data_IF_249005330152
#
_entry.id   IF_249005330152
#
_cell.length_a   1.000
_cell.length_b   1.000
_cell.length_c   1.000
_cell.angle_alpha   90.00
_cell.angle_beta   90.00
_cell.angle_gamma   90.00
#
_symmetry.space_group_name_H-M   'P 1'
#
loop_
_entity.id
_entity.type
_entity.pdbx_description
1 polymer ?
#
# COMPACT_ATOMS: atom_id res chain seq x y z
N UNK A 1 -29.48 36.72 -1.95
CA UNK A 1 -29.37 35.56 -0.88
C UNK A 1 -27.82 35.76 -0.47
N UNK A 2 -26.93 35.52 -1.04
CA UNK A 2 -25.61 35.36 -0.72
C UNK A 2 -24.98 36.86 0.18
N UNK A 3 -25.37 37.58 0.00
CA UNK A 3 -24.82 39.11 0.63
C UNK A 3 -25.48 38.83 1.92
N UNK A 4 -26.92 38.11 2.40
CA UNK A 4 -27.82 38.27 3.38
C UNK A 4 -26.85 37.10 4.57
N UNK A 5 -26.81 36.02 3.43
CA UNK A 5 -25.84 35.19 4.15
C UNK A 5 -24.45 35.20 4.58
N UNK A 6 -23.71 35.94 4.39
CA UNK A 6 -22.34 36.61 4.36
C UNK A 6 -22.21 37.20 5.65
N UNK A 7 -23.69 37.93 5.51
CA UNK A 7 -23.99 38.88 6.63
C UNK A 7 -24.46 37.95 7.94
N UNK A 8 -25.06 37.09 7.83
CA UNK A 8 -25.42 36.30 8.93
C UNK A 8 -24.17 35.65 9.71
N UNK A 9 -23.09 34.92 8.58
CA UNK A 9 -22.00 34.58 9.34
C UNK A 9 -21.56 35.18 9.69
N UNK A 10 -21.47 36.47 9.47
CA UNK A 10 -20.29 37.37 10.12
C UNK A 10 -21.00 37.84 11.45
N UNK A 11 -22.41 38.08 11.56
CA UNK A 11 -22.30 38.25 12.79
C UNK A 11 -22.80 36.87 13.85
N UNK A 12 -23.13 35.80 13.82
CA UNK A 12 -22.53 34.96 14.14
C UNK A 12 -21.63 34.56 15.13
N UNK A 13 -20.65 34.79 14.00
CA UNK A 13 -19.09 34.63 14.20
C UNK A 13 -18.85 35.39 15.15
N UNK A 14 -18.76 37.15 14.97
CA UNK A 14 -18.85 38.18 15.77
C UNK A 14 -19.64 37.76 17.38
N UNK A 15 -20.67 37.12 17.69
CA UNK A 15 -21.29 36.64 18.35
C UNK A 15 -20.63 35.64 19.15
N UNK A 16 -20.08 35.15 18.42
CA UNK A 16 -19.60 33.34 19.20
C UNK A 16 -18.17 33.86 19.72
N UNK A 17 -17.53 34.21 18.56
CA UNK A 17 -16.21 34.89 19.33
C UNK A 17 -16.00 35.95 20.30
N UNK A 18 -17.45 37.09 20.44
CA UNK A 18 -16.89 37.66 21.07
C UNK A 18 -16.33 37.78 22.80
N UNK A 19 -17.12 36.75 23.23
CA UNK A 19 -16.26 36.44 24.45
C UNK A 19 -15.29 36.44 24.51
N UNK A 20 -14.24 35.66 23.23
CA UNK A 20 -12.81 35.98 23.67
C UNK A 20 -12.05 37.23 22.69
N UNK A 21 -13.11 38.90 22.73
CA UNK A 21 -12.24 39.92 22.71
C UNK A 21 -12.46 40.78 23.43
N UNK A 22 -13.52 40.74 23.79
CA UNK A 22 -14.23 41.28 25.61
C UNK A 22 -14.01 40.73 27.13
N UNK A 23 -12.74 40.85 27.69
CA UNK A 23 -12.93 41.32 28.95
C UNK A 23 -11.64 40.50 29.03
N UNK A 24 -10.77 40.08 30.17
CA UNK A 24 -9.77 39.49 31.05
C UNK A 24 -10.14 37.70 31.03
N UNK A 25 -9.10 37.02 30.56
CA UNK A 25 -9.61 35.86 30.76
C UNK A 25 -7.78 34.98 31.23
N UNK A 26 -8.48 33.97 32.19
CA UNK A 26 -7.24 33.38 33.42
C UNK A 26 -7.26 31.79 32.79
N UNK A 27 -6.21 31.51 33.27
CA UNK A 27 -5.93 29.41 33.13
C UNK A 27 -7.08 29.28 34.37
N UNK A 28 -7.35 28.08 34.19
CA UNK A 28 -8.54 27.46 35.51
C UNK A 28 -7.09 26.67 35.89
N UNK A 29 -6.77 27.52 37.03
CA UNK A 29 -5.48 26.72 38.17
C UNK A 29 -5.80 25.40 38.90
N UNK A 30 -7.79 25.47 39.00
CA UNK A 30 -8.11 24.42 40.12
C UNK A 30 -8.09 22.73 38.93
N UNK A 31 -8.14 23.41 37.77
CA UNK A 31 -7.84 22.26 36.72
C UNK A 31 -6.64 21.65 36.59
N UNK A 32 -6.90 21.65 34.91
CA UNK A 32 -5.34 20.58 34.23
C UNK A 32 -4.27 21.72 34.02
N UNK A 33 -4.72 23.12 34.12
CA UNK A 33 -4.42 24.01 33.36
C UNK A 33 -2.80 24.57 33.67
N UNK A 34 -2.70 24.46 35.50
CA UNK A 34 -2.03 24.53 35.84
C UNK A 34 -0.41 23.36 35.73
N UNK A 35 -1.07 22.20 35.14
CA UNK A 35 0.02 21.68 34.95
C UNK A 35 0.78 21.80 33.19
N UNK A 36 -0.37 21.75 32.96
CA UNK A 36 -0.14 21.97 31.34
C UNK A 36 0.21 23.49 31.23
N UNK A 37 0.31 23.93 31.54
CA UNK A 37 0.42 25.20 30.80
C UNK A 37 1.60 26.38 31.81
N UNK A 38 1.36 26.21 33.41
CA UNK A 38 2.13 27.59 33.96
C UNK A 38 2.75 27.07 34.74
N UNK A 39 3.37 25.23 35.52
CA UNK A 39 4.07 25.16 35.59
C UNK A 39 4.39 24.01 34.79
N UNK A 40 4.50 24.34 33.48
CA UNK A 40 5.25 22.95 32.22
C UNK A 40 6.36 23.66 31.86
N UNK A 41 7.68 23.70 32.55
CA UNK A 41 8.65 24.04 32.17
C UNK A 41 9.35 23.52 30.40
N UNK A 42 8.45 22.24 30.39
CA UNK A 42 8.94 21.61 28.85
C UNK A 42 8.47 22.80 27.42
N UNK A 43 7.74 23.62 27.74
CA UNK A 43 7.14 24.40 26.97
C UNK A 43 7.86 26.12 26.74
N UNK A 44 8.83 25.85 27.87
CA UNK A 44 9.06 27.36 27.97
C UNK A 44 9.82 27.94 26.90
N UNK A 45 10.39 26.96 26.23
CA UNK A 45 11.63 27.36 25.21
C UNK A 45 11.73 26.30 23.85
N UNK A 46 11.97 26.85 22.74
CA UNK A 46 12.26 26.10 21.76
C UNK A 46 13.40 25.60 21.18
N UNK A 47 14.40 24.93 22.33
CA UNK A 47 15.47 24.36 21.49
C UNK A 47 15.29 22.78 21.56
N UNK A 48 16.53 21.80 21.19
CA UNK A 48 16.57 20.60 21.00
C UNK A 48 16.89 19.99 22.38
N UNK A 49 16.52 20.71 23.35
CA UNK A 49 16.82 19.83 24.95
C UNK A 49 15.27 19.64 25.22
N UNK A 50 14.30 20.36 25.15
CA UNK A 50 13.20 20.97 25.18
C UNK A 50 12.33 20.11 24.48
N UNK A 51 12.34 20.62 22.89
CA UNK A 51 11.70 19.68 21.76
C UNK A 51 12.03 18.20 22.12
N UNK A 52 13.31 17.28 22.58
CA UNK A 52 13.83 15.95 22.73
C UNK A 52 12.57 15.63 24.19
N UNK A 53 12.73 16.72 25.07
CA UNK A 53 11.44 16.21 25.98
C UNK A 53 9.65 16.26 25.71
N UNK A 54 9.69 16.99 24.55
CA UNK A 54 8.42 16.95 24.25
C UNK A 54 8.04 15.49 23.53
N UNK A 55 9.27 15.19 22.42
CA UNK A 55 8.89 13.55 22.37
C UNK A 55 9.32 12.28 23.09
N UNK A 56 9.64 12.63 24.48
CA UNK A 56 9.56 11.21 25.28
C UNK A 56 8.82 11.84 26.59
N UNK A 57 8.29 13.25 27.12
CA UNK A 57 7.35 12.66 28.11
C UNK A 57 6.24 12.68 28.04
N UNK A 58 5.44 12.11 28.88
CA UNK A 58 4.17 11.61 29.00
C UNK A 58 3.59 12.88 30.47
N UNK A 59 2.80 13.81 30.17
CA UNK A 59 2.07 14.70 31.14
C UNK A 59 0.44 13.91 31.72
N UNK A 60 0.50 13.47 32.48
CA UNK A 60 -1.05 13.56 33.21
C UNK A 60 -1.33 12.40 32.66
N UNK A 61 -0.84 11.26 32.51
CA UNK A 61 -0.69 10.27 31.72
C UNK A 61 -1.45 10.21 29.91
N UNK A 62 -1.10 11.83 29.28
CA UNK A 62 -0.96 11.69 27.81
C UNK A 62 0.28 12.31 27.40
N UNK A 63 0.26 11.05 26.33
CA UNK A 63 1.69 11.69 25.49
C UNK A 63 1.19 12.56 24.09
N UNK A 64 1.51 13.46 24.26
CA UNK A 64 1.03 14.52 22.95
C UNK A 64 1.81 15.24 22.27
N UNK A 65 3.44 14.69 22.06
CA UNK A 65 4.21 15.52 21.52
C UNK A 65 4.05 16.63 20.81
N UNK A 66 2.91 16.73 19.86
CA UNK A 66 2.72 17.77 18.74
C UNK A 66 1.62 18.82 19.46
N UNK A 67 1.04 18.41 20.33
CA UNK A 67 0.26 19.69 21.09
C UNK A 67 1.27 20.22 22.11
N UNK A 68 2.36 19.84 22.64
CA UNK A 68 3.71 20.27 23.55
C UNK A 68 4.06 21.26 23.03
N UNK A 69 4.32 21.12 21.05
CA UNK A 69 5.22 22.05 20.81
C UNK A 69 4.70 23.04 19.79
N UNK A 70 2.65 22.58 19.89
CA UNK A 70 2.32 23.76 20.03
C UNK A 70 2.08 24.65 20.88
N UNK A 71 2.10 24.37 21.97
CA UNK A 71 2.06 25.04 23.17
C UNK A 71 3.17 25.86 23.42
N UNK A 72 4.31 24.89 23.31
CA UNK A 72 5.26 25.78 23.42
C UNK A 72 5.90 27.40 21.77
N UNK A 73 5.29 26.35 20.94
CA UNK A 73 5.01 27.88 19.97
C UNK A 73 4.33 28.96 20.40
N UNK A 74 3.33 28.99 21.12
CA UNK A 74 1.82 29.88 21.51
C UNK A 74 3.10 30.41 22.74
N UNK A 75 3.81 29.97 23.76
CA UNK A 75 3.98 30.55 24.71
C UNK A 75 5.42 31.54 23.90
N UNK A 76 6.23 30.96 23.24
CA UNK A 76 7.19 31.39 22.56
C UNK A 76 6.47 33.68 21.83
N UNK A 77 5.33 33.16 21.17
CA UNK A 77 4.78 33.97 20.88
C UNK A 77 3.69 35.12 21.67
N UNK A 78 3.41 34.87 22.63
CA UNK A 78 2.29 35.64 23.55
C UNK A 78 2.75 35.25 24.76
N UNK A 79 3.98 34.54 25.66
CA UNK A 79 3.97 34.52 26.78
C UNK A 79 2.74 33.26 27.59
N UNK A 80 2.81 33.17 29.10
CA UNK A 80 1.94 32.55 29.51
C UNK A 80 0.18 33.35 29.19
N UNK A 81 -0.03 33.44 28.14
CA UNK A 81 -1.59 34.79 27.76
C UNK A 81 -2.54 33.21 27.39
N UNK A 82 -3.25 33.24 28.25
CA UNK A 82 -4.65 32.54 27.97
C UNK A 82 -5.62 32.44 27.10
N UNK A 83 -6.18 33.94 26.69
CA UNK A 83 -6.54 34.43 25.80
C UNK A 83 -5.92 33.86 24.59
N UNK A 84 -4.62 34.21 24.31
CA UNK A 84 -4.12 33.79 23.13
C UNK A 84 -3.72 32.32 22.91
N UNK A 85 -4.10 31.76 23.97
CA UNK A 85 -4.14 30.11 23.44
C UNK A 85 -5.75 29.56 23.09
N UNK A 86 -6.52 30.25 23.89
CA UNK A 86 -8.17 30.05 23.02
C UNK A 86 -8.53 30.66 21.55
N UNK A 87 -7.47 31.71 21.85
CA UNK A 87 -7.58 32.43 20.08
C UNK A 87 -6.89 31.52 19.03
N UNK A 88 -5.86 31.34 19.37
CA UNK A 88 -5.08 29.89 18.44
C UNK A 88 -5.98 29.25 18.19
N UNK A 89 -6.48 28.52 19.32
CA UNK A 89 -7.47 26.86 19.32
C UNK A 89 -8.93 27.46 18.49
N UNK A 90 -9.25 28.56 18.56
CA UNK A 90 -9.99 29.08 17.82
C UNK A 90 -10.07 28.96 16.16
N UNK A 91 -8.84 29.19 16.00
CA UNK A 91 -8.48 29.35 14.90
C UNK A 91 -8.34 28.19 14.08
N UNK A 92 -7.73 27.19 15.20
CA UNK A 92 -7.61 25.73 14.69
C UNK A 92 -8.85 24.97 14.54
N UNK A 93 -10.35 25.26 15.09
CA UNK A 93 -11.18 24.79 15.38
C UNK A 93 -11.95 25.15 13.58
N UNK A 94 -11.54 26.57 13.73
CA UNK A 94 -12.31 27.49 12.07
C UNK A 94 -12.01 26.72 11.18
N UNK A 95 -10.11 26.82 10.65
CA UNK A 95 -9.12 25.96 9.79
C UNK A 95 -10.18 24.20 9.62
N UNK A 96 -10.01 23.70 10.80
CA UNK A 96 -10.69 22.37 10.88
C UNK A 96 -11.83 22.20 9.97
N UNK A 97 -13.32 23.48 10.45
CA UNK A 97 -14.04 23.68 9.70
C UNK A 97 -13.88 23.49 8.63
N UNK A 98 -13.43 24.47 8.12
CA UNK A 98 -13.21 24.71 6.63
C UNK A 98 -12.87 23.42 5.54
N UNK A 99 -11.70 22.55 6.21
CA UNK A 99 -11.45 21.33 5.56
C UNK A 99 -12.36 20.49 5.50
N UNK A 100 -13.40 20.29 6.71
CA UNK A 100 -14.31 19.19 6.28
C UNK A 100 -15.58 19.63 5.45
N UNK A 101 -15.37 20.89 5.53
CA UNK A 101 -16.75 21.91 4.63
C UNK A 101 -15.75 21.32 3.10
N UNK A 102 -14.56 21.27 2.49
CA UNK A 102 -13.97 21.36 1.49
C UNK A 102 -14.50 19.49 1.23
N UNK A 103 -13.93 18.76 2.51
CA UNK A 103 -13.91 17.59 1.98
C UNK A 103 -15.03 17.13 1.67
N UNK A 104 -16.44 17.23 2.40
CA UNK A 104 -17.74 17.12 2.49
C UNK A 104 -17.85 17.13 0.98
N UNK A 105 -18.17 18.14 0.57
CA UNK A 105 -17.95 18.59 -1.19
C UNK A 105 -17.96 17.73 -1.87
N UNK A 106 -16.36 17.57 -1.56
CA UNK A 106 -15.73 16.73 -2.55
C UNK A 106 -16.54 15.03 -2.49
N UNK A 107 -16.40 14.27 -1.03
CA UNK A 107 -17.43 13.12 -0.91
C UNK A 107 -18.26 13.07 -1.39
N UNK A 108 -19.44 13.93 -1.41
CA UNK A 108 -20.82 13.73 -2.04
C UNK A 108 -20.78 13.95 -3.53
N UNK A 109 -20.01 15.09 -4.09
CA UNK A 109 -19.68 14.86 -5.39
C UNK A 109 -19.13 13.81 -5.98
N UNK A 110 -18.29 12.38 -4.95
CA UNK A 110 -18.28 11.44 -5.84
C UNK A 110 -19.08 10.31 -5.53
N UNK A 111 -19.95 10.26 -4.86
CA UNK A 111 -21.11 9.52 -3.98
C UNK A 111 -22.10 9.73 -4.89
N UNK A 112 -22.46 10.68 -5.06
CA UNK A 112 -24.14 11.38 -5.12
C UNK A 112 -24.11 11.83 -6.81
N UNK A 113 -23.84 11.49 -7.88
CA UNK A 113 -24.08 12.26 -8.85
C UNK A 113 -25.44 12.93 -9.18
N UNK A 114 -26.12 12.85 -8.89
CA UNK A 114 -27.10 13.64 -8.83
C UNK A 114 -27.71 15.08 -8.38
N UNK A 115 -26.49 15.80 -7.09
CA UNK A 115 -26.66 16.45 -6.25
C UNK A 115 -25.78 17.76 -7.57
N UNK A 116 -26.73 19.25 -7.34
CA UNK A 116 -26.47 20.26 -7.77
C UNK A 116 -25.34 20.83 -6.89
N UNK A 117 -24.04 21.11 -7.71
CA UNK A 117 -23.05 21.66 -7.08
C UNK A 117 -23.55 22.95 -6.28
N UNK A 118 -24.10 23.87 -7.01
CA UNK A 118 -24.24 24.57 -6.22
C UNK A 118 -25.10 24.97 -4.39
N UNK A 119 -25.64 23.83 -4.23
CA UNK A 119 -27.01 23.51 -3.14
C UNK A 119 -26.05 22.47 -2.20
N UNK A 120 -25.28 21.54 -3.03
CA UNK A 120 -24.16 21.16 -2.16
C UNK A 120 -22.87 21.76 -1.38
N UNK A 121 -22.56 22.53 -2.23
CA UNK A 121 -21.96 23.59 -1.68
C UNK A 121 -22.26 24.29 -0.60
N UNK A 122 -23.79 25.03 -1.01
CA UNK A 122 -24.08 26.08 0.33
C UNK A 122 -24.46 24.93 1.59
N UNK A 123 -25.14 23.19 1.41
CA UNK A 123 -25.26 22.25 2.50
C UNK A 123 -24.13 21.86 3.31
N UNK A 124 -23.26 21.99 2.54
CA UNK A 124 -21.77 21.51 3.36
C UNK A 124 -21.13 22.67 4.08
N UNK A 125 -21.54 24.01 3.87
CA UNK A 125 -21.24 25.41 4.46
C UNK A 125 -22.29 25.42 5.34
N UNK A 126 -23.58 25.80 5.36
CA UNK A 126 -24.16 25.47 6.23
C UNK A 126 -23.96 24.64 7.71
N UNK A 127 -23.82 23.36 7.08
CA UNK A 127 -23.46 22.53 8.06
C UNK A 127 -21.72 22.47 8.65
N UNK A 128 -20.69 23.18 8.23
CA UNK A 128 -19.68 23.13 8.80
C UNK A 128 -19.71 24.53 10.11
N UNK A 129 -20.76 25.28 9.54
CA UNK A 129 -20.77 26.72 10.14
C UNK A 129 -21.36 26.30 11.56
N UNK A 130 -22.70 25.49 11.29
CA UNK A 130 -23.28 25.10 12.29
C UNK A 130 -22.30 24.22 13.14
N UNK A 131 -21.31 23.41 13.02
CA UNK A 131 -20.47 22.62 14.03
C UNK A 131 -19.49 23.97 14.37
N UNK A 132 -19.12 24.90 13.44
CA UNK A 132 -18.24 25.94 14.05
C UNK A 132 -18.73 26.52 15.39
N UNK A 133 -20.40 26.54 15.39
CA UNK A 133 -20.85 27.38 16.54
C UNK A 133 -21.33 26.59 17.47
N UNK A 134 -21.36 25.30 17.06
CA UNK A 134 -22.14 24.38 18.19
C UNK A 134 -21.53 24.66 19.43
N UNK A 135 -22.56 24.37 20.26
CA UNK A 135 -22.66 24.80 21.71
C UNK A 135 -21.65 23.71 22.96
N UNK A 136 -22.16 22.69 22.07
CA UNK A 136 -20.98 20.92 22.20
C UNK A 136 -19.64 21.30 21.89
N UNK A 137 -19.09 21.86 21.00
CA UNK A 137 -17.79 22.21 21.29
C UNK A 137 -17.33 23.55 22.27
N UNK A 138 -17.79 24.42 22.52
CA UNK A 138 -17.12 25.19 23.18
C UNK A 138 -16.20 24.75 24.09
N UNK A 139 -16.36 23.50 24.68
CA UNK A 139 -15.82 23.27 25.54
C UNK A 139 -14.07 22.97 25.31
N UNK A 140 -13.89 22.35 24.21
CA UNK A 140 -12.64 22.25 23.22
C UNK A 140 -12.16 24.03 23.07
N UNK A 141 -12.70 24.89 21.96
CA UNK A 141 -12.54 26.09 22.06
C UNK A 141 -12.06 26.79 23.36
N UNK A 142 -12.65 26.95 24.37
CA UNK A 142 -12.77 27.45 25.91
C UNK A 142 -11.75 27.46 26.98
N UNK A 143 -11.78 25.74 27.00
CA UNK A 143 -10.68 25.54 28.11
C UNK A 143 -9.23 25.29 27.50
N UNK A 144 -8.36 26.10 27.60
CA UNK A 144 -6.54 26.03 27.47
C UNK A 144 -5.76 24.53 27.64
N UNK A 145 -6.48 23.78 28.30
CA UNK A 145 -5.98 22.33 28.13
C UNK A 145 -6.76 21.17 26.94
N UNK A 146 -7.74 21.98 26.95
CA UNK A 146 -8.67 21.37 25.65
C UNK A 146 -8.08 21.39 24.19
N UNK A 147 -6.98 22.36 24.04
CA UNK A 147 -6.04 22.75 22.55
C UNK A 147 -5.97 21.61 22.12
N UNK A 148 -5.19 20.36 22.73
CA UNK A 148 -4.69 19.46 21.84
C UNK A 148 -6.16 18.83 21.07
N UNK A 149 -7.12 18.43 21.34
CA UNK A 149 -8.07 18.12 19.99
C UNK A 149 -8.86 18.86 19.37
N UNK A 150 -8.25 20.24 19.40
CA UNK A 150 -8.48 20.91 18.10
C UNK A 150 -7.41 20.61 17.14
N UNK A 151 -6.08 20.97 18.02
CA UNK A 151 -5.04 19.96 16.85
C UNK A 151 -5.11 18.98 16.14
N UNK A 152 -5.56 17.87 17.16
CA UNK A 152 -5.86 16.63 16.50
C UNK A 152 -7.11 16.84 15.21
N UNK A 153 -8.29 17.71 15.31
CA UNK A 153 -9.09 17.49 14.38
C UNK A 153 -8.46 18.18 13.05
N UNK A 154 -8.09 19.18 13.46
CA UNK A 154 -7.23 19.72 12.22
C UNK A 154 -6.50 18.62 11.25
N UNK A 155 -5.51 18.17 12.28
CA UNK A 155 -4.98 17.08 11.24
C UNK A 155 -5.92 15.74 10.79
N UNK A 156 -6.91 15.47 11.62
CA UNK A 156 -7.65 14.21 11.34
C UNK A 156 -8.29 14.76 9.84
N UNK A 157 -9.09 16.08 9.92
CA UNK A 157 -9.82 16.47 8.39
C UNK A 157 -9.23 16.82 7.70
N UNK A 158 -7.65 16.72 7.66
CA UNK A 158 -6.63 16.92 6.63
C UNK A 158 -6.48 15.57 6.11
N UNK A 159 -6.19 14.51 6.95
CA UNK A 159 -6.11 12.89 6.63
C UNK A 159 -7.21 12.41 6.48
N UNK A 160 -8.70 12.90 6.21
CA UNK A 160 -9.68 12.47 5.62
C UNK A 160 -9.85 13.09 4.50
N UNK A 161 -9.29 14.08 4.14
CA UNK A 161 -8.97 14.76 2.69
C UNK A 161 -8.54 13.43 2.02
N UNK A 162 -6.68 13.35 2.50
CA UNK A 162 -6.01 13.12 2.07
C UNK A 162 -6.43 11.29 1.58
N UNK A 163 -6.71 10.89 2.86
CA UNK A 163 -7.51 9.12 2.60
C UNK A 163 -8.65 9.22 1.68
N UNK A 164 -9.49 10.19 1.50
CA UNK A 164 -10.46 9.45 0.44
C UNK A 164 -10.06 9.44 -1.29
N UNK A 165 -9.25 11.18 -0.99
CA UNK A 165 -8.01 10.44 -2.67
C UNK A 165 -7.06 9.19 -2.45
N UNK A 166 -6.96 9.23 -1.64
CA UNK A 166 -6.08 7.57 -1.76
C UNK A 166 -6.56 6.40 -1.64
N UNK A 167 -8.49 6.37 -1.28
CA UNK A 167 -8.97 5.41 -1.28
C UNK A 167 -9.50 5.20 -3.13
N UNK A 168 -10.09 6.34 -3.33
CA UNK A 168 -10.44 6.41 -4.63
C UNK A 168 -9.11 6.14 -5.61
N UNK A 169 -8.07 6.46 -5.69
CA UNK A 169 -7.21 6.21 -6.26
C UNK A 169 -6.31 4.54 -6.05
N UNK A 170 -7.17 4.12 -4.96
CA UNK A 170 -6.94 2.24 -4.45
C UNK A 170 -8.27 1.82 -6.12
N UNK A 171 -9.01 2.16 -5.80
CA UNK A 171 -10.16 1.31 -6.02
C UNK A 171 -9.45 0.53 -7.48
N UNK A 172 -8.72 1.64 -8.59
CA UNK A 172 -8.56 0.30 -9.64
C UNK A 172 -7.61 -0.50 -9.43
N UNK A 173 -7.26 -0.58 -8.00
CA UNK A 173 -5.65 -1.74 -7.74
C UNK A 173 -5.90 -2.80 -6.50
N UNK A 174 -7.65 -2.25 -5.82
CA UNK A 174 -7.49 -2.95 -4.90
C UNK A 174 -8.27 -4.42 -4.89
N UNK A 175 -8.22 -4.77 -6.32
CA UNK A 175 -9.09 -6.14 -6.96
C UNK A 175 -10.72 -5.93 -6.51
N UNK A 176 -11.14 -5.01 -5.85
CA UNK A 176 -13.03 -4.83 -5.99
C UNK A 176 -13.11 -5.09 -7.89
N UNK A 177 -12.23 -4.02 -8.45
CA UNK A 177 -12.72 -3.95 -9.87
C UNK A 177 -11.44 -5.22 -10.47
N UNK A 178 -11.89 -6.23 -10.77
CA UNK A 178 -10.60 -7.13 -11.14
C UNK A 178 -10.46 -6.84 -12.91
N UNK A 179 -9.33 -6.80 -12.64
CA UNK A 179 -8.21 -6.49 -14.25
C UNK A 179 -7.02 -7.46 -13.87
N UNK A 180 -6.99 -8.45 -14.22
CA UNK A 180 -5.73 -9.48 -14.73
C UNK A 180 -5.01 -10.07 -13.35
N UNK A 181 -4.05 -10.16 -13.23
CA UNK A 181 -3.64 -11.30 -12.06
C UNK A 181 -2.98 -10.01 -10.80
N UNK A 182 -4.54 -10.08 -9.97
CA UNK A 182 -4.55 -9.50 -8.31
C UNK A 182 -3.83 -10.46 -7.58
N UNK A 183 -2.51 -9.89 -7.33
CA UNK A 183 -1.47 -10.16 -5.74
C UNK A 183 -1.79 -9.40 -4.66
N UNK A 184 -1.98 -9.83 -3.52
CA UNK A 184 -2.43 -9.57 -2.19
C UNK A 184 -1.24 -8.00 -2.25
N UNK A 185 -0.35 -7.40 -2.41
CA UNK A 185 0.57 -6.83 -2.03
C UNK A 185 1.19 -6.85 -3.32
N UNK A 186 1.33 -5.22 -3.77
CA UNK A 186 2.69 -4.60 -4.98
C UNK A 186 2.61 -3.16 -4.46
N UNK A 187 4.01 -2.87 -4.64
CA UNK A 187 4.26 -1.88 -4.77
C UNK A 187 3.82 -0.75 -6.10
N UNK A 188 3.32 -1.62 -6.52
CA UNK A 188 2.54 -0.40 -7.64
C UNK A 188 1.21 0.22 -7.26
N UNK A 189 0.38 -0.53 -6.18
CA UNK A 189 -0.58 -0.07 -5.81
C UNK A 189 -0.93 1.10 -5.49
N UNK A 190 0.39 1.70 -4.88
CA UNK A 190 0.34 3.05 -4.10
C UNK A 190 0.87 4.15 -5.50
N UNK A 191 1.30 3.98 -6.67
CA UNK A 191 1.67 5.15 -7.01
C UNK A 191 0.57 6.07 -7.46
N UNK A 192 -0.77 5.18 -7.48
CA UNK A 192 -1.38 6.88 -7.51
C UNK A 192 -1.95 7.53 -6.41
N UNK A 193 -2.32 6.55 -5.18
CA UNK A 193 -2.88 7.39 -4.19
C UNK A 193 -1.60 7.91 -3.28
N UNK A 194 -0.56 7.66 -3.63
CA UNK A 194 0.82 8.90 -3.12
C UNK A 194 1.07 10.06 -3.57
N UNK A 195 0.54 10.50 -5.08
CA UNK A 195 -0.04 11.80 -5.28
C UNK A 195 -0.01 12.69 -4.45
N UNK A 196 -0.96 12.43 -3.10
CA UNK A 196 -1.54 13.62 -2.24
C UNK A 196 -0.56 13.88 -1.56
N UNK A 197 0.86 13.72 -1.62
CA UNK A 197 1.76 13.83 -1.19
C UNK A 197 2.28 15.40 -1.80
N UNK A 198 1.90 15.49 -3.14
CA UNK A 198 2.87 16.40 -4.25
C UNK A 198 2.18 17.67 -3.39
N UNK A 199 1.22 18.19 -3.68
CA UNK A 199 0.37 19.49 -3.70
C UNK A 199 0.62 19.41 -2.24
N UNK A 200 1.04 19.03 -1.04
CA UNK A 200 1.05 18.67 0.33
C UNK A 200 2.37 19.55 0.48
N UNK A 201 3.11 18.73 0.16
CA UNK A 201 4.68 19.38 0.41
C UNK A 201 4.93 20.43 -0.81
N UNK A 202 4.07 20.91 -1.88
CA UNK A 202 4.63 21.87 -2.72
C UNK A 202 4.07 23.45 -1.66
N UNK A 203 2.91 23.44 -0.83
CA UNK A 203 2.45 24.52 0.03
C UNK A 203 3.13 24.33 0.83
N UNK A 204 3.71 23.05 1.40
CA UNK A 204 4.37 23.53 3.13
C UNK A 204 5.69 24.52 2.73
N UNK A 205 6.76 23.68 1.45
CA UNK A 205 7.53 24.64 1.10
C UNK A 205 7.28 25.96 0.62
N UNK A 206 6.19 26.28 -0.04
CA UNK A 206 5.77 27.49 -0.77
C UNK A 206 5.88 28.49 0.67
N UNK A 207 5.00 28.07 1.41
CA UNK A 207 4.47 28.24 2.93
C UNK A 207 5.85 29.00 3.88
N UNK A 208 7.05 28.02 4.33
CA UNK A 208 8.39 28.30 4.63
C UNK A 208 9.05 28.93 4.34
N UNK A 209 9.46 28.79 2.60
CA UNK A 209 10.36 30.06 2.02
C UNK A 209 9.64 31.48 2.25
N UNK A 210 8.33 31.46 1.89
CA UNK A 210 7.47 33.13 2.44
C UNK A 210 7.83 33.47 3.70
N UNK A 211 8.05 32.46 4.53
CA UNK A 211 8.02 33.21 5.99
C UNK A 211 9.78 33.08 6.33
N UNK A 212 10.84 33.23 5.44
CA UNK A 212 12.39 33.03 5.47
C UNK A 212 12.92 31.97 5.87
N UNK A 213 11.78 30.73 5.38
CA UNK A 213 12.54 29.45 6.42
C UNK A 213 13.44 28.79 5.28
N UNK A 214 14.70 29.70 4.80
CA UNK A 214 15.19 29.11 3.49
C UNK A 214 15.73 27.54 3.92
N UNK A 215 15.96 27.54 4.86
CA UNK A 215 16.81 26.25 5.59
C UNK A 215 15.99 25.26 5.03
N UNK A 216 14.19 24.93 5.17
CA UNK A 216 13.39 23.89 4.63
C UNK A 216 14.25 23.25 2.76
N UNK A 217 14.62 24.06 2.11
CA UNK A 217 15.18 23.84 1.16
C UNK A 217 16.38 23.02 1.28
N UNK A 218 17.13 23.10 1.54
CA UNK A 218 18.08 22.41 1.90
C UNK A 218 17.98 20.69 2.30
N UNK A 219 17.06 20.92 4.09
CA UNK A 219 16.66 19.61 4.28
C UNK A 219 15.63 18.71 3.11
N UNK A 220 14.96 19.79 2.33
CA UNK A 220 14.15 19.03 1.08
C UNK A 220 15.00 18.65 0.07
N UNK A 221 16.08 19.04 -0.43
CA UNK A 221 17.24 18.37 -1.39
C UNK A 221 18.28 17.47 -0.57
N UNK A 222 18.43 17.51 1.08
CA UNK A 222 18.71 16.54 1.10
C UNK A 222 18.05 15.13 1.38
N UNK A 223 16.74 15.19 1.43
CA UNK A 223 15.68 14.31 1.46
C UNK A 223 15.45 13.78 0.17
N UNK A 224 16.03 14.38 -0.85
CA UNK A 224 15.47 14.13 -2.51
C UNK A 224 16.36 13.52 -3.18
N UNK A 225 18.02 13.99 -2.70
CA UNK A 225 19.33 13.24 -2.94
C UNK A 225 19.05 11.40 -1.97
N UNK A 226 18.83 11.90 -1.45
CA UNK A 226 19.03 10.18 -0.36
C UNK A 226 17.72 9.34 -1.38
N UNK A 227 16.75 9.80 -1.52
CA UNK A 227 15.57 9.26 -2.06
C UNK A 227 15.97 8.93 -3.62
N UNK A 228 16.58 9.66 -4.56
CA UNK A 228 17.58 9.27 -5.55
C UNK A 228 18.22 8.60 -5.27
N UNK A 229 19.48 8.03 -4.41
CA UNK A 229 20.36 7.61 -4.40
C UNK A 229 19.97 5.67 -4.34
N UNK A 230 18.47 5.97 -2.99
CA UNK A 230 17.96 4.74 -2.78
C UNK A 230 16.94 4.60 -4.21
N UNK A 231 16.41 4.73 -4.46
CA UNK A 231 15.62 4.49 -5.60
C UNK A 231 16.57 3.73 -7.15
N UNK A 232 17.54 5.27 -7.27
CA UNK A 232 18.87 4.13 -8.06
C UNK A 232 19.21 2.83 -7.50
N UNK A 233 20.00 2.92 -6.32
CA UNK A 233 20.12 1.03 -5.93
C UNK A 233 18.81 0.33 -6.21
N UNK A 234 17.36 0.67 -5.75
CA UNK A 234 16.38 -0.44 -6.00
C UNK A 234 16.06 -0.44 -7.43
N UNK A 235 16.56 0.19 -8.27
CA UNK A 235 16.39 0.31 -9.81
C UNK A 235 16.89 -1.19 -10.56
N UNK A 236 18.21 -1.22 -9.60
CA UNK A 236 19.32 -2.28 -10.46
C UNK A 236 19.07 -3.30 -9.73
N UNK A 237 17.98 -3.63 -8.86
CA UNK A 237 17.41 -4.82 -8.99
C UNK A 237 16.31 -5.85 -9.81
N UNK A 238 15.97 -4.49 -10.45
CA UNK A 238 14.96 -4.64 -11.69
C UNK A 238 16.07 -5.13 -12.86
N UNK A 239 16.94 -5.38 -13.17
CA UNK A 239 18.22 -4.99 -14.10
C UNK A 239 18.21 -6.10 -14.83
N UNK A 240 17.39 -7.37 -14.37
CA UNK A 240 17.31 -9.03 -15.01
C UNK A 240 16.80 -9.62 -14.49
N UNK A 241 16.38 -11.12 -14.60
CA UNK A 241 15.80 -12.24 -13.72
C UNK A 241 16.58 -12.19 -12.83
N UNK A 242 18.26 -12.57 -12.98
CA UNK A 242 18.97 -13.02 -11.86
C UNK A 242 18.97 -11.83 -11.01
N UNK A 243 19.23 -10.65 -11.29
CA UNK A 243 19.45 -9.94 -10.20
C UNK A 243 17.57 -9.20 -9.63
N UNK A 244 16.88 -9.46 -10.09
CA UNK A 244 15.53 -9.77 -9.32
C UNK A 244 15.33 -11.02 -8.18
N UNK A 245 15.56 -12.19 -9.13
CA UNK A 245 15.24 -13.17 -8.06
C UNK A 245 16.46 -13.55 -7.13
N UNK A 246 17.74 -13.09 -7.09
CA UNK A 246 18.29 -13.13 -6.11
C UNK A 246 17.83 -12.23 -5.14
N UNK A 247 17.29 -11.26 -5.55
CA UNK A 247 16.96 -9.82 -4.42
C UNK A 247 16.04 -10.64 -3.81
N UNK A 248 14.70 -11.23 -4.59
CA UNK A 248 13.72 -12.02 -3.60
C UNK A 248 13.97 -12.95 -2.71
N UNK A 249 15.56 -14.01 -2.93
CA UNK A 249 15.30 -14.83 -2.18
C UNK A 249 16.36 -14.54 -1.12
N UNK A 250 17.24 -13.11 -1.14
CA UNK A 250 17.52 -12.92 0.00
C UNK A 250 16.62 -12.24 0.83
N UNK A 251 14.84 -11.26 0.38
CA UNK A 251 14.34 -10.93 1.32
C UNK A 251 13.36 -12.19 1.95
N UNK A 252 13.10 -13.49 1.17
CA UNK A 252 12.72 -14.35 1.56
C UNK A 252 13.43 -15.86 1.29
N UNK A 253 14.03 -16.11 1.77
CA UNK A 253 14.69 -17.01 1.72
C UNK A 253 13.80 -18.86 0.96
N UNK A 254 12.42 -18.75 1.57
CA UNK A 254 11.26 -19.63 1.78
C UNK A 254 10.48 -19.65 0.86
N UNK A 255 10.02 -18.92 -0.30
CA UNK A 255 9.61 -18.49 -1.47
C UNK A 255 10.10 -19.29 -2.90
N UNK A 256 9.47 -20.62 -2.62
CA UNK A 256 9.45 -21.80 -3.62
C UNK A 256 9.37 -20.98 -4.81
N UNK A 257 8.90 -19.94 -5.06
CA UNK A 257 8.08 -19.46 -6.74
C UNK A 257 9.50 -18.64 -7.12
N UNK A 258 10.48 -17.67 -6.25
CA UNK A 258 11.75 -17.17 -6.54
C UNK A 258 12.49 -18.18 -6.94
N UNK A 259 12.89 -19.56 -6.21
CA UNK A 259 13.73 -19.91 -6.33
C UNK A 259 13.62 -21.12 -7.51
N UNK A 260 12.32 -21.13 -8.36
CA UNK A 260 11.88 -21.82 -9.02
C UNK A 260 12.24 -21.12 -10.37
N UNK A 261 11.71 -19.81 -10.30
CA UNK A 261 12.13 -18.71 -11.53
C UNK A 261 13.86 -18.40 -11.79
N UNK A 262 14.36 -18.79 -10.57
CA UNK A 262 16.08 -18.52 -10.42
C UNK A 262 16.86 -19.59 -11.22
N UNK A 263 16.27 -20.80 -10.75
CA UNK A 263 16.47 -22.07 -11.67
C UNK A 263 16.43 -22.52 -13.05
N UNK A 264 14.73 -21.95 -13.46
CA UNK A 264 14.34 -22.10 -14.89
C UNK A 264 14.97 -20.68 -15.83
N UNK A 265 15.74 -19.67 -14.79
CA UNK A 265 16.47 -18.81 -15.95
C UNK A 265 17.82 -19.58 -16.14
N UNK A 266 18.51 -20.06 -14.75
CA UNK A 266 19.83 -20.75 -15.19
C UNK A 266 19.86 -21.57 -16.20
N UNK A 267 18.31 -22.38 -16.40
CA UNK A 267 18.55 -23.61 -16.87
C UNK A 267 18.32 -23.07 -19.09
N UNK A 268 17.65 -21.67 -18.80
CA UNK A 268 17.23 -21.33 -20.64
C UNK A 268 18.67 -20.69 -20.55
N UNK A 269 19.40 -19.77 -19.89
CA UNK A 269 20.70 -19.36 -20.34
C UNK A 269 21.85 -20.12 -20.71
N UNK A 270 21.38 -21.92 -20.60
CA UNK A 270 22.98 -22.96 -20.39
C UNK A 270 23.41 -22.83 -19.47
N UNK A 271 23.42 -21.89 -18.35
CA UNK A 271 23.68 -22.19 -16.96
C UNK A 271 23.56 -23.38 -15.60
N UNK A 272 22.97 -24.38 -16.89
CA UNK A 272 22.23 -25.77 -16.13
C UNK A 272 22.64 -25.71 -15.24
N UNK A 273 24.27 -26.17 -14.80
CA UNK A 273 24.88 -26.61 -13.32
C UNK A 273 24.73 -25.72 -11.95
N UNK A 274 23.45 -24.64 -12.24
CA UNK A 274 23.38 -23.99 -11.23
C UNK A 274 21.77 -24.14 -10.54
N UNK A 275 21.21 -24.53 -11.48
CA UNK A 275 19.71 -24.96 -11.00
C UNK A 275 19.57 -25.71 -9.84
N UNK A 276 20.14 -27.14 -10.20
CA UNK A 276 19.92 -27.77 -9.40
C UNK A 276 19.99 -26.99 -7.28
N UNK A 277 20.52 -26.76 -7.06
CA UNK A 277 20.36 -26.29 -5.67
C UNK A 277 19.63 -25.64 -5.59
N UNK A 278 19.02 -24.34 -6.20
CA UNK A 278 17.70 -23.70 -6.19
C UNK A 278 15.92 -25.13 -6.24
N UNK A 279 16.44 -25.72 -7.18
CA UNK A 279 15.49 -26.52 -7.40
C UNK A 279 15.22 -27.44 -6.27
N UNK A 280 16.32 -28.41 -5.59
CA UNK A 280 15.97 -28.71 -4.12
C UNK A 280 15.27 -28.06 -3.33
N UNK A 281 15.62 -26.71 -2.59
CA UNK A 281 15.34 -25.97 -2.40
C UNK A 281 13.51 -25.61 -2.70
N UNK A 282 13.32 -25.27 -3.60
CA UNK A 282 11.71 -25.52 -3.95
C UNK A 282 11.32 -26.19 -3.73
N UNK A 283 11.07 -27.47 -4.22
CA UNK A 283 11.18 -29.09 -3.91
C UNK A 283 11.12 -28.78 -2.20
N UNK A 284 11.53 -28.36 -1.75
CA UNK A 284 11.58 -28.54 0.11
C UNK A 284 10.51 -27.50 0.43
N UNK A 285 10.20 -26.55 -0.39
CA UNK A 285 8.95 -25.40 0.51
C UNK A 285 7.71 -25.07 0.16
N UNK A 286 7.70 -25.53 -1.50
CA UNK A 286 6.42 -25.80 -2.22
C UNK A 286 5.37 -26.36 -1.13
N UNK A 287 4.44 -25.98 -1.51
CA UNK A 287 2.93 -26.72 -1.02
C UNK A 287 2.75 -28.23 -1.87
N UNK A 288 2.25 -29.22 -0.71
CA UNK A 288 2.61 -30.10 -1.04
C UNK A 288 0.88 -31.08 -1.18
N UNK A 289 -0.27 -30.21 -1.61
CA UNK A 289 -1.53 -30.36 -1.61
C UNK A 289 -2.02 -29.88 -3.01
N UNK A 290 -2.56 -30.98 -3.58
CA UNK A 290 -3.77 -30.21 -4.82
C UNK A 290 -2.63 -30.30 -6.10
N UNK A 291 -3.38 -30.68 -7.39
CA UNK A 291 -2.78 -31.15 -8.18
C UNK A 291 -2.23 -29.91 -9.19
N UNK A 292 -2.00 -28.68 -8.72
CA UNK A 292 -0.67 -28.35 -9.54
C UNK A 292 0.30 -27.88 -8.78
N UNK A 293 0.41 -28.13 -7.41
CA UNK A 293 1.49 -28.44 -6.76
C UNK A 293 2.40 -30.07 -6.57
N UNK A 294 1.16 -30.68 -6.65
CA UNK A 294 1.73 -32.04 -6.93
C UNK A 294 2.26 -32.43 -9.01
N UNK A 295 1.89 -31.21 -9.70
CA UNK A 295 2.46 -31.36 -10.78
C UNK A 295 4.13 -30.43 -10.73
N UNK A 296 3.92 -29.43 -10.06
CA UNK A 296 5.13 -28.76 -10.00
C UNK A 296 6.66 -29.61 -9.31
N UNK A 297 5.70 -30.97 -8.24
CA UNK A 297 6.54 -31.70 -7.11
C UNK A 297 6.87 -32.53 -7.92
N UNK A 298 6.13 -32.68 -9.77
CA UNK A 298 7.34 -33.84 -10.23
C UNK A 298 7.70 -33.44 -11.49
N UNK A 299 7.57 -32.44 -11.31
CA UNK A 299 8.69 -31.30 -12.72
C UNK A 299 9.90 -31.43 -12.41
N UNK A 300 9.78 -30.78 -10.82
CA UNK A 300 10.81 -30.67 -10.12
C UNK A 300 12.03 -32.08 -9.67
N UNK A 301 11.46 -32.84 -9.79
CA UNK A 301 11.88 -34.10 -9.45
C UNK A 301 12.36 -34.58 -11.12
N UNK A 302 11.84 -34.38 -11.72
CA UNK A 302 12.09 -34.96 -13.10
C UNK A 302 13.46 -33.73 -13.31
N UNK A 303 13.55 -32.38 -13.47
CA UNK A 303 14.99 -31.87 -13.52
C UNK A 303 15.75 -31.91 -12.65
N UNK A 304 15.47 -32.59 -11.37
CA UNK A 304 16.97 -33.10 -10.69
C UNK A 304 16.88 -34.28 -10.81
N UNK A 305 16.76 -34.99 -12.07
CA UNK A 305 17.48 -36.43 -12.59
C UNK A 305 16.34 -37.60 -11.77
N UNK A 306 15.87 -37.38 -10.87
CA UNK A 306 14.64 -38.47 -9.77
C UNK A 306 13.35 -38.59 -10.53
N UNK A 307 13.89 -39.31 -11.93
CA UNK A 307 12.58 -39.46 -12.47
C UNK A 307 11.54 -40.78 -11.86
N UNK A 308 12.08 -41.66 -11.75
CA UNK A 308 11.33 -42.95 -10.83
C UNK A 308 10.14 -42.10 -10.33
N UNK A 309 10.47 -40.85 -9.51
CA UNK A 309 9.51 -40.39 -8.30
C UNK A 309 8.81 -39.84 -9.56
N UNK A 310 9.18 -39.13 -9.90
CA UNK A 310 8.89 -37.61 -10.87
C UNK A 310 7.51 -38.21 -11.94
N UNK A 311 7.84 -39.82 -12.42
CA UNK A 311 6.74 -40.17 -13.15
C UNK A 311 5.79 -40.40 -12.11
N UNK A 312 5.81 -42.23 -11.44
CA UNK A 312 5.02 -42.58 -10.67
C UNK A 312 4.00 -41.14 -9.81
N UNK A 313 4.39 -39.95 -9.62
CA UNK A 313 3.48 -38.89 -9.66
C UNK A 313 2.48 -38.39 -10.71
N UNK A 314 3.60 -38.24 -11.67
CA UNK A 314 2.15 -37.82 -13.20
C UNK A 314 1.14 -39.49 -13.15
N UNK A 315 1.73 -40.09 -13.19
CA UNK A 315 0.93 -41.59 -13.04
C UNK A 315 -0.25 -41.47 -12.10
N UNK A 316 -0.04 -41.08 -10.77
CA UNK A 316 -1.15 -40.97 -9.65
C UNK A 316 -1.63 -39.98 -9.99
N UNK A 317 -1.19 -39.00 -10.34
CA UNK A 317 -2.29 -37.86 -10.49
C UNK A 317 -3.61 -38.05 -11.65
N UNK A 318 -2.41 -38.81 -13.01
CA UNK A 318 -3.36 -38.80 -14.33
C UNK A 318 -4.27 -39.97 -14.13
N UNK A 319 -4.25 -40.62 -13.17
CA UNK A 319 -5.47 -41.47 -12.31
C UNK A 319 -6.81 -40.73 -11.88
N UNK A 320 -6.50 -39.74 -11.40
CA UNK A 320 -7.72 -38.59 -10.84
C UNK A 320 -8.11 -37.94 -11.97
N UNK A 321 -6.94 -37.00 -12.52
CA UNK A 321 -7.78 -36.65 -13.79
C UNK A 321 -7.16 -37.20 -14.96
N UNK A 322 -8.07 -38.14 -15.42
CA UNK A 322 -7.58 -39.05 -17.00
C UNK A 322 -7.76 -38.09 -18.03
N UNK A 323 -8.21 -36.82 -18.05
CA UNK A 323 -8.40 -36.50 -19.12
C UNK A 323 -7.44 -35.09 -19.54
N UNK A 324 -6.79 -34.27 -18.31
CA UNK A 324 -6.25 -33.69 -17.97
C UNK A 324 -4.78 -33.50 -19.40
N UNK A 325 -4.47 -32.52 -20.57
CA UNK A 325 -3.59 -31.72 -20.93
C UNK A 325 -2.40 -32.16 -20.17
N UNK A 326 -1.87 -31.46 -19.69
CA UNK A 326 -0.63 -31.30 -19.02
C UNK A 326 -0.37 -32.96 -18.79
N UNK A 327 -1.14 -33.21 -17.57
CA UNK A 327 -0.82 -35.02 -16.90
C UNK A 327 -0.38 -35.83 -18.21
N UNK A 328 -1.53 -35.98 -19.66
CA UNK A 328 -1.21 -36.67 -20.51
C UNK A 328 0.20 -36.24 -21.49
N UNK A 329 0.05 -35.25 -21.60
CA UNK A 329 2.14 -34.88 -21.74
C UNK A 329 3.33 -35.30 -20.86
N UNK A 330 2.65 -35.24 -19.87
CA UNK A 330 3.97 -35.24 -19.02
C UNK A 330 4.35 -37.01 -18.70
N UNK A 331 3.47 -37.35 -18.67
CA UNK A 331 3.27 -39.09 -18.55
C UNK A 331 3.65 -39.72 -20.14
N UNK A 332 2.74 -39.02 -21.33
CA UNK A 332 3.97 -39.53 -22.75
C UNK A 332 5.68 -39.16 -22.34
N UNK A 333 5.86 -37.74 -21.87
CA UNK A 333 7.87 -37.62 -21.37
C UNK A 333 7.76 -38.64 -21.17
N UNK A 334 7.51 -39.17 -19.88
CA UNK A 334 7.83 -40.52 -18.74
C UNK A 334 8.04 -42.10 -19.55
N UNK A 335 7.10 -41.96 -20.64
CA UNK A 335 6.95 -43.44 -21.86
C UNK A 335 8.22 -42.74 -22.79
N UNK A 336 8.12 -41.97 -23.40
CA UNK A 336 9.61 -41.60 -24.34
C UNK A 336 10.83 -42.23 -23.13
N UNK A 337 11.19 -42.25 -22.43
CA UNK A 337 12.23 -42.07 -21.43
C UNK A 337 12.41 -43.03 -20.91
N UNK A 338 10.99 -44.14 -21.26
CA UNK A 338 11.13 -45.85 -20.40
C UNK A 338 11.15 -45.95 -21.75
N UNK A 339 11.71 -45.79 -22.99
CA UNK A 339 11.61 -46.30 -24.30
C UNK A 339 10.18 -47.15 -25.08
N UNK A 340 9.11 -46.50 -24.27
CA UNK A 340 7.65 -46.53 -24.37
C UNK A 340 7.36 -45.94 -25.46
N UNK A 341 7.45 -45.81 -26.66
CA UNK A 341 7.63 -44.66 -27.80
C UNK A 341 6.17 -44.94 -28.31
N UNK A 342 5.47 -46.48 -28.20
CA UNK A 342 3.91 -46.18 -28.65
C UNK A 342 3.01 -45.96 -27.88
N UNK A 343 2.99 -45.87 -26.57
CA UNK A 343 2.35 -45.33 -25.06
C UNK A 343 2.91 -44.11 -24.87
N UNK A 344 4.14 -43.58 -25.38
CA UNK A 344 4.31 -41.75 -25.13
C UNK A 344 3.19 -41.40 -26.76
N UNK A 345 3.49 -41.99 -27.51
CA UNK A 345 2.79 -41.42 -28.88
C UNK A 345 1.08 -41.02 -28.67
N UNK A 346 0.63 -42.08 -27.64
CA UNK A 346 -0.81 -42.31 -27.96
C UNK A 346 -1.19 -41.39 -26.68
N UNK A 347 -0.02 -40.68 -26.03
CA UNK A 347 -0.50 -40.01 -24.49
C UNK A 347 -0.23 -38.59 -25.10
N UNK A 348 0.63 -38.19 -26.21
CA UNK A 348 0.66 -37.13 -26.58
C UNK A 348 -0.84 -36.11 -27.85
N UNK A 349 -0.97 -37.45 -28.72
CA UNK A 349 -2.66 -37.72 -29.61
C UNK A 349 -3.61 -37.42 -28.04
N UNK A 350 -3.46 -38.22 -27.37
CA UNK A 350 -4.68 -38.07 -26.23
C UNK A 350 -4.88 -36.64 -25.90
N UNK A 351 -4.08 -35.81 -25.39
CA UNK A 351 -3.41 -34.82 -24.46
C UNK A 351 -3.83 -33.30 -25.69
N UNK A 352 -3.77 -33.88 -27.58
CA UNK A 352 -4.24 -32.84 -27.84
C UNK A 352 -5.55 -33.08 -28.72
N UNK A 353 -6.56 -34.14 -28.49
CA UNK A 353 -7.92 -34.80 -28.34
C UNK A 353 -8.63 -34.08 -27.47
N UNK A 354 -7.83 -34.28 -26.03
CA UNK A 354 -8.96 -33.99 -25.32
C UNK A 354 -9.17 -32.16 -25.25
N UNK A 355 -7.75 -31.47 -24.61
CA UNK A 355 -7.43 -30.44 -24.76
C UNK A 355 -8.40 -30.30 -23.23
N UNK A 356 -8.11 -30.80 -22.39
CA UNK A 356 -8.88 -30.13 -20.91
C UNK A 356 -7.89 -29.92 -20.11
N UNK A 357 -8.12 -28.66 -19.33
CA UNK A 357 -7.09 -28.28 -18.22
C UNK A 357 -7.03 -29.03 -17.09
N UNK A 358 -6.04 -28.51 -16.20
CA UNK A 358 -5.81 -29.02 -14.86
C UNK A 358 -7.32 -29.27 -14.01
N UNK A 359 -8.12 -28.57 -13.93
CA UNK A 359 -9.21 -27.85 -13.40
C UNK A 359 -10.61 -28.88 -14.28
N UNK A 360 -10.36 -29.54 -15.29
CA UNK A 360 -11.19 -30.15 -16.03
C UNK A 360 -12.12 -29.82 -16.83
N UNK A 361 -11.91 -27.74 -17.00
CA UNK A 361 -12.39 -26.47 -17.94
C UNK A 361 -11.56 -26.87 -19.32
N UNK A 362 -13.08 -26.76 -20.32
CA UNK A 362 -12.89 -27.27 -21.57
C UNK A 362 -12.76 -25.89 -22.36
N UNK A 363 -11.68 -25.84 -23.37
CA UNK A 363 -11.08 -24.69 -23.86
C UNK A 363 -10.43 -23.67 -23.20
N UNK A 364 -9.14 -23.30 -24.05
CA UNK A 364 -8.78 -22.50 -23.54
C UNK A 364 -6.93 -22.68 -23.30
N UNK A 365 -6.67 -24.31 -23.09
CA UNK A 365 -5.26 -25.16 -22.87
C UNK A 365 -4.64 -25.22 -23.96
N UNK A 366 -3.17 -24.66 -23.79
CA UNK A 366 -2.24 -24.48 -24.57
C UNK A 366 -2.05 -26.39 -25.16
N UNK A 367 -2.04 -26.78 -26.42
CA UNK A 367 -1.64 -27.92 -26.80
C UNK A 367 -0.61 -27.72 -27.65
N UNK A 368 -0.09 -26.91 -27.66
CA UNK A 368 1.52 -26.77 -28.68
C UNK A 368 2.52 -27.55 -28.04
N UNK A 369 2.70 -27.31 -26.67
CA UNK A 369 3.45 -28.39 -25.95
C UNK A 369 3.21 -29.97 -26.72
N UNK A 370 2.07 -30.48 -26.26
CA UNK A 370 1.84 -32.06 -26.93
C UNK A 370 1.83 -32.09 -28.49
N UNK A 371 1.38 -30.97 -29.46
CA UNK A 371 1.77 -31.10 -31.03
C UNK A 371 2.97 -30.71 -31.16
N UNK A 372 3.91 -30.38 -30.36
CA UNK A 372 5.67 -30.36 -30.73
C UNK A 372 5.93 -31.83 -30.31
N UNK A 373 5.60 -32.29 -29.49
CA UNK A 373 6.23 -33.94 -29.33
C UNK A 373 5.83 -34.63 -29.70
N UNK A 374 4.51 -34.81 -30.33
CA UNK A 374 4.00 -35.79 -31.33
C UNK A 374 4.62 -35.51 -32.44
N UNK A 375 5.15 -33.99 -32.97
CA UNK A 375 5.55 -34.24 -34.27
C UNK A 375 7.31 -34.68 -34.28
N UNK A 376 7.63 -34.19 -33.01
CA UNK A 376 9.16 -34.28 -33.14
C UNK A 376 9.43 -36.28 -32.75
N UNK A 377 8.61 -36.90 -31.81
CA UNK A 377 8.34 -38.22 -31.94
C UNK A 377 8.15 -38.63 -33.22
N UNK A 378 7.16 -38.42 -34.49
CA UNK A 378 6.71 -38.87 -35.17
C UNK A 378 7.93 -38.76 -36.36
N UNK A 379 8.42 -37.92 -36.28
CA UNK A 379 10.06 -37.81 -37.64
C UNK A 379 11.06 -38.11 -37.08
N UNK A 380 11.05 -38.98 -35.77
CA UNK A 380 12.49 -39.20 -34.88
C UNK A 380 12.84 -40.60 -35.61
N UNK A 381 13.89 -40.64 -35.65
CA UNK A 381 14.52 -41.93 -36.46
C UNK A 381 15.25 -43.08 -35.02
N UNK A 382 14.99 -42.86 -34.23
CA UNK A 382 15.29 -43.79 -33.20
C UNK A 382 17.01 -43.76 -32.64
N UNK A 383 17.76 -42.37 -33.38
CA UNK A 383 19.63 -42.73 -33.20
C UNK A 383 19.55 -41.73 -32.16
N UNK A 384 19.27 -40.34 -32.33
CA UNK A 384 19.34 -39.09 -32.15
C UNK A 384 18.92 -39.13 -30.29
N UNK A 385 19.73 -38.40 -29.50
CA UNK A 385 18.81 -38.16 -28.08
C UNK A 385 17.80 -37.26 -28.20
N UNK A 386 16.14 -37.69 -28.26
CA UNK A 386 15.79 -36.93 -28.17
C UNK A 386 14.87 -36.39 -26.66
N UNK A 387 14.88 -35.99 -26.48
CA UNK A 387 14.46 -34.67 -25.09
C UNK A 387 12.83 -34.28 -25.39
N UNK A 388 11.51 -35.18 -24.77
CA UNK A 388 10.35 -34.41 -25.00
C UNK A 388 10.35 -33.26 -24.28
N UNK A 389 9.44 -32.38 -23.89
CA UNK A 389 9.15 -31.03 -23.69
C UNK A 389 7.70 -31.51 -22.38
N UNK A 390 8.65 -30.41 -21.22
CA UNK A 390 7.21 -30.96 -20.07
C UNK A 390 6.64 -29.56 -20.25
N UNK A 391 4.79 -30.46 -19.46
CA UNK A 391 4.10 -28.92 -19.39
C UNK A 391 3.62 -28.48 -18.36
N UNK A 392 3.23 -27.51 -17.71
CA UNK A 392 3.20 -26.62 -16.63
C UNK A 392 1.76 -26.25 -16.34
#
# INVERSE_FOLDING_TARGET
MERSLVSAFLMCTMIYAAPLLCGSWEFLLTWDDSINFVENEVIRRLDWRHFRAMLCEVRIGVYEPLAHLLKAMVFAACGLNSQCVRLITLTLHAASCYVLRQVSIDLLALLLDSLEPKATSLGCTLSAFLYFIHPLNVEVVAWPSAQPYALALFFVSIALAAWTYSVVMLLPVCGLVQHGIITLTADRYVYFPTLVAIPLLGAGIAHATKLGINSCLVSFTAIFLAFALLSARQMNTWRNDETLWLHNIKQDPADWRALDHLADYYARVGRVAESPPYWERSLWHMPRTGVKAKLQQARLLMYLGRYDEGCALYESELQRHPRSTHLLNNVGVCHMRSSKYALAKQSFQDAVEFAVGLAGDVGGVDTSTPQLNLRQLEAWDGQADYHANLMW
#
